data_IF_777768256821
#
_entry.id   IF_777768256821
#
_cell.length_a   1.000
_cell.length_b   1.000
_cell.length_c   1.000
_cell.angle_alpha   90.00
_cell.angle_beta   90.00
_cell.angle_gamma   90.00
#
_symmetry.space_group_name_H-M   'P 1'
#
loop_
_entity.id
_entity.type
_entity.pdbx_description
1 polymer ?
#
# COMPACT_ATOMS: atom_id res chain seq x y z
N UNK A 1 -22.71 -3.42 -13.35
CA UNK A 1 -22.70 -2.32 -12.94
C UNK A 1 -21.48 -1.61 -12.43
N UNK A 2 -21.34 -0.26 -12.97
CA UNK A 2 -19.92 0.24 -12.07
C UNK A 2 -20.29 0.82 -10.68
N UNK A 3 -19.12 0.61 -9.72
CA UNK A 3 -19.44 0.99 -8.30
C UNK A 3 -19.78 2.54 -8.54
N UNK A 4 -20.61 2.87 -7.99
CA UNK A 4 -20.20 4.63 -7.86
C UNK A 4 -19.64 4.81 -6.63
N UNK A 5 -18.11 5.44 -6.50
CA UNK A 5 -17.53 6.07 -6.14
C UNK A 5 -18.24 6.67 -4.16
N UNK A 6 -17.74 6.22 -3.45
CA UNK A 6 -18.32 6.66 -1.81
C UNK A 6 -18.08 7.92 -1.77
N UNK A 7 -18.33 8.42 -0.89
CA UNK A 7 -18.05 10.24 -0.24
C UNK A 7 -16.93 10.15 0.13
N UNK A 8 -16.98 9.49 1.05
CA UNK A 8 -15.70 9.15 1.96
C UNK A 8 -14.41 8.79 0.63
N UNK A 9 -14.65 7.84 0.01
CA UNK A 9 -13.78 7.49 -1.12
C UNK A 9 -13.30 9.10 -1.95
N UNK A 10 -14.09 9.40 -2.68
CA UNK A 10 -13.73 11.16 -3.12
C UNK A 10 -13.25 11.57 -1.95
N UNK A 11 -13.60 12.36 -1.06
CA UNK A 11 -12.73 13.04 -0.14
C UNK A 11 -11.31 12.56 0.37
N UNK A 12 -10.90 10.97 0.87
CA UNK A 12 -10.46 10.63 0.79
C UNK A 12 -9.04 10.77 -0.72
N UNK A 13 -9.37 10.45 -1.62
CA UNK A 13 -8.87 11.09 -2.71
C UNK A 13 -7.99 11.87 -2.88
N UNK A 14 -9.26 13.31 -3.11
CA UNK A 14 -8.88 14.38 -2.58
C UNK A 14 -8.14 15.01 -1.71
N UNK A 15 -8.12 14.06 -0.88
CA UNK A 15 -6.83 14.32 0.03
C UNK A 15 -5.47 14.43 0.18
N UNK A 16 -5.07 13.05 -0.35
CA UNK A 16 -4.19 12.40 -0.72
C UNK A 16 -3.90 12.99 -2.09
N UNK A 17 -4.47 13.22 -3.10
CA UNK A 17 -3.81 14.44 -4.01
C UNK A 17 -3.04 15.82 -3.88
N UNK A 18 -3.84 16.44 -2.84
CA UNK A 18 -3.62 17.63 -2.26
C UNK A 18 -2.05 17.38 -1.73
N UNK A 19 -2.03 16.28 -0.71
CA UNK A 19 -0.60 15.99 0.12
C UNK A 19 0.21 15.15 -0.84
N UNK A 20 0.20 14.59 -1.82
CA UNK A 20 1.36 14.28 -2.87
C UNK A 20 1.27 15.66 -3.45
N UNK A 21 0.72 15.95 -4.14
CA UNK A 21 0.84 17.83 -4.98
C UNK A 21 1.64 19.36 -3.90
N UNK A 22 2.16 18.80 -2.97
CA UNK A 22 2.42 19.68 -1.93
C UNK A 22 3.84 19.12 -1.85
N UNK A 23 4.20 18.26 -1.30
CA UNK A 23 5.12 17.32 -1.16
C UNK A 23 6.08 17.33 -2.52
N UNK A 24 5.84 17.33 -3.62
CA UNK A 24 6.51 17.07 -5.61
C UNK A 24 7.59 18.02 -5.06
N UNK A 25 7.66 19.27 -4.86
CA UNK A 25 8.28 20.40 -4.87
C UNK A 25 10.56 19.96 -3.63
N UNK A 26 9.80 18.80 -3.23
CA UNK A 26 10.83 18.68 -2.11
C UNK A 26 11.78 17.25 -2.66
N UNK A 27 12.23 17.63 -3.92
CA UNK A 27 13.26 16.26 -3.89
C UNK A 27 14.50 16.23 -4.14
N UNK A 28 15.18 17.82 -3.90
CA UNK A 28 16.50 18.51 -3.96
C UNK A 28 17.63 17.67 -2.86
N UNK A 29 16.68 16.91 -2.10
CA UNK A 29 18.27 16.42 -1.24
C UNK A 29 17.94 14.65 -1.42
N UNK A 30 17.54 14.02 -1.66
CA UNK A 30 17.55 12.51 -3.16
C UNK A 30 18.73 12.58 -3.82
N UNK A 31 19.75 11.68 -3.44
CA UNK A 31 21.15 11.74 -4.37
C UNK A 31 20.39 10.37 -4.73
N UNK A 32 19.69 9.36 -5.75
CA UNK A 32 19.87 8.01 -5.91
C UNK A 32 21.15 7.35 -5.88
N UNK A 33 22.48 7.82 -6.02
CA UNK A 33 24.13 7.29 -6.63
C UNK A 33 24.27 7.68 -4.52
N UNK A 34 24.07 7.82 -3.50
CA UNK A 34 24.49 8.07 -2.72
C UNK A 34 24.35 6.11 -1.92
N UNK A 35 25.19 5.59 -1.29
CA UNK A 35 24.79 4.58 -0.75
C UNK A 35 23.61 4.32 0.24
N UNK A 36 23.09 3.41 0.08
CA UNK A 36 21.62 2.91 0.68
C UNK A 36 20.60 3.63 0.55
N UNK A 37 20.34 4.68 -1.07
CA UNK A 37 19.84 5.40 -1.16
C UNK A 37 18.42 4.80 -1.18
N UNK A 38 18.05 3.71 -1.70
CA UNK A 38 16.76 2.92 -2.13
C UNK A 38 16.61 2.42 -0.76
N UNK A 39 17.18 1.92 0.07
CA UNK A 39 16.83 1.50 1.52
C UNK A 39 15.93 2.97 2.55
N UNK A 40 16.64 4.05 2.68
CA UNK A 40 16.16 5.62 2.72
C UNK A 40 14.83 6.20 2.50
N UNK A 41 14.44 5.29 0.76
CA UNK A 41 12.62 5.42 0.42
C UNK A 41 11.79 4.34 1.27
N UNK A 42 12.27 3.25 1.78
CA UNK A 42 11.42 2.96 2.71
C UNK A 42 11.24 3.12 4.30
N UNK A 43 9.81 3.40 4.93
CA UNK A 43 9.79 3.90 5.88
C UNK A 43 10.32 2.78 7.27
N UNK A 44 10.65 2.19 6.73
CA UNK A 44 11.33 1.07 7.95
C UNK A 44 11.89 -0.33 7.18
N UNK A 45 12.96 -1.06 7.59
CA UNK A 45 13.61 -2.35 7.29
C UNK A 45 12.71 -2.91 6.78
N UNK A 46 11.72 -3.59 7.51
CA UNK A 46 10.62 -4.57 7.60
C UNK A 46 10.25 -4.13 6.02
N UNK A 47 9.85 -2.78 5.99
CA UNK A 47 8.97 -2.73 4.61
C UNK A 47 10.35 -2.69 3.01
N UNK A 48 11.37 -2.34 3.62
CA UNK A 48 12.32 -2.62 2.89
C UNK A 48 12.79 -3.91 2.15
N UNK A 49 12.95 -4.45 3.06
CA UNK A 49 12.96 -5.87 3.10
C UNK A 49 12.08 -6.71 1.62
N UNK A 50 10.36 -6.65 2.53
CA UNK A 50 9.76 -7.00 1.87
C UNK A 50 9.92 -6.66 0.51
N UNK A 51 9.46 -5.21 -0.38
CA UNK A 51 10.04 -4.63 -1.31
C UNK A 51 11.21 -5.53 -2.31
N UNK A 52 12.34 -5.48 -1.67
CA UNK A 52 13.56 -6.04 -2.11
C UNK A 52 13.20 -7.39 -2.17
N UNK A 53 12.83 -8.58 -1.54
CA UNK A 53 12.58 -9.86 -1.94
C UNK A 53 11.36 -9.80 -3.05
N UNK A 54 10.82 -8.65 -3.49
CA UNK A 54 9.80 -8.86 -4.26
C UNK A 54 10.74 -8.86 -5.79
N UNK A 55 11.73 -8.03 -5.71
CA UNK A 55 13.45 -7.75 -7.12
C UNK A 55 13.47 -9.43 -7.20
N UNK A 56 13.02 -10.44 -7.16
CA UNK A 56 13.36 -11.78 -7.38
C UNK A 56 12.01 -12.48 -8.29
N UNK A 57 11.06 -11.72 -8.06
CA UNK A 57 9.52 -12.13 -8.93
C UNK A 57 9.95 -11.30 -10.30
N UNK A 58 8.88 -12.12 -11.68
CA UNK A 58 8.56 -11.84 -12.53
C UNK A 58 8.00 -10.73 -13.21
N UNK A 59 6.90 -10.66 -12.09
CA UNK A 59 6.16 -9.61 -12.33
C UNK A 59 5.18 -8.86 -10.95
N UNK A 60 5.39 -7.68 -10.65
CA UNK A 60 5.24 -7.19 -9.37
C UNK A 60 3.87 -5.76 -9.44
N UNK A 61 3.03 -6.07 -8.54
CA UNK A 61 2.03 -4.74 -8.16
C UNK A 61 2.29 -3.89 -7.26
N UNK A 62 2.47 -2.41 -6.91
CA UNK A 62 2.75 -1.75 -5.86
C UNK A 62 1.44 -1.13 -5.82
N UNK A 63 0.29 -1.61 -5.21
CA UNK A 63 -1.19 -0.73 -5.35
C UNK A 63 -1.01 -0.07 -4.00
N UNK A 64 -1.93 1.12 -4.73
CA UNK A 64 -2.08 2.47 -3.64
C UNK A 64 -0.49 2.78 -3.51
N UNK A 65 0.28 3.10 -4.75
CA UNK A 65 1.90 3.49 -4.58
C UNK A 65 2.39 5.09 -3.56
N UNK A 66 1.78 5.26 -3.73
CA UNK A 66 2.17 6.49 -3.77
C UNK A 66 3.13 7.26 -4.00
N UNK A 67 4.20 7.61 -3.65
CA UNK A 67 5.21 8.12 -4.32
C UNK A 67 6.59 6.71 -5.12
N UNK A 68 5.57 5.28 -5.07
CA UNK A 68 6.31 4.25 -5.41
C UNK A 68 7.10 3.68 -4.96
N UNK A 69 7.88 3.92 -3.74
CA UNK A 69 9.45 3.76 -2.49
C UNK A 69 9.30 2.13 -2.98
N UNK A 70 8.24 1.18 -3.33
CA UNK A 70 8.17 -0.17 -2.61
C UNK A 70 8.71 -0.84 -4.24
N UNK A 71 7.99 0.25 -5.42
CA UNK A 71 8.32 -0.21 -6.86
C UNK A 71 9.16 -0.18 -6.90
N UNK A 72 10.18 1.08 -6.57
CA UNK A 72 11.26 1.74 -6.92
C UNK A 72 12.58 0.20 -5.99
N UNK A 73 11.96 -0.15 -4.78
CA UNK A 73 12.99 -1.03 -4.38
C UNK A 73 13.15 -2.36 -5.23
N UNK A 74 11.92 -2.93 -5.29
CA UNK A 74 11.49 -4.25 -6.15
C UNK A 74 12.40 -3.65 -7.85
N UNK A 75 12.19 -2.73 -8.40
CA UNK A 75 13.20 -2.38 -9.72
C UNK A 75 14.24 -2.33 -9.48
N UNK A 76 15.07 -1.88 -8.50
CA UNK A 76 15.96 -1.77 -8.25
C UNK A 76 17.27 -3.17 -7.67
N UNK A 77 16.15 -4.08 -7.28
CA UNK A 77 16.68 -5.54 -7.01
C UNK A 77 16.36 -6.35 -7.67
N UNK A 78 15.90 -5.87 -8.98
CA UNK A 78 16.32 -6.85 -9.86
C UNK A 78 14.75 -7.21 -10.97
N UNK A 79 13.83 -7.11 -10.06
CA UNK A 79 12.06 -7.00 -10.99
C UNK A 79 12.16 -5.92 -12.18
N UNK A 80 11.54 -7.36 -13.68
CA UNK A 80 11.70 -5.74 -14.47
C UNK A 80 10.60 -5.63 -15.26
N UNK A 81 9.45 -5.91 -14.34
CA UNK A 81 8.18 -5.54 -14.82
C UNK A 81 7.41 -5.37 -13.41
N UNK A 82 7.40 -3.85 -13.06
CA UNK A 82 7.04 -3.36 -11.64
C UNK A 82 5.63 -2.51 -11.90
N UNK A 83 4.33 -2.88 -12.06
CA UNK A 83 3.09 -1.82 -12.16
C UNK A 83 3.09 -1.15 -11.04
N UNK A 84 3.20 0.46 -10.68
CA UNK A 84 3.10 0.77 -9.77
C UNK A 84 1.85 2.11 -9.55
N UNK A 85 0.63 1.46 -8.98
CA UNK A 85 -0.82 2.12 -9.43
C UNK A 85 -1.39 2.95 -8.11
N UNK A 86 -1.78 4.15 -8.03
CA UNK A 86 -2.53 4.84 -7.36
C UNK A 86 -3.78 5.45 -8.02
N UNK A 87 -4.99 5.80 -6.87
CA UNK A 87 -6.19 6.72 -7.85
C UNK A 87 -5.68 8.13 -7.46
N UNK A 88 -5.32 8.81 -6.73
CA UNK A 88 -4.81 10.01 -6.78
C UNK A 88 -3.57 10.38 -7.66
N UNK A 89 -4.03 11.20 -8.56
CA UNK A 89 -2.99 12.02 -9.97
C UNK A 89 -1.91 12.85 -9.07
N UNK A 90 -1.90 13.51 -8.02
CA UNK A 90 -0.32 14.02 -7.55
C UNK A 90 0.14 13.02 -7.10
N UNK A 91 -0.30 11.67 -6.27
CA UNK A 91 0.77 10.70 -6.12
C UNK A 91 1.68 9.93 -7.33
N UNK A 92 0.64 9.88 -8.15
CA UNK A 92 1.66 9.15 -9.90
C UNK A 92 2.42 10.22 -10.17
N UNK A 93 2.19 11.64 -10.31
CA UNK A 93 3.46 12.57 -11.01
C UNK A 93 4.21 12.78 -10.19
N UNK A 94 4.28 12.71 -8.54
CA UNK A 94 5.68 11.94 -7.53
C UNK A 94 5.83 11.29 -7.98
N UNK A 95 5.45 9.72 -8.02
CA UNK A 95 5.74 8.60 -8.48
C UNK A 95 6.98 8.62 -9.77
N UNK A 96 6.15 9.23 -10.90
CA UNK A 96 7.17 9.51 -11.90
C UNK A 96 8.25 10.19 -12.21
N UNK A 97 8.45 11.11 -11.13
CA UNK A 97 9.48 12.12 -10.88
C UNK A 97 10.78 11.04 -10.11
N UNK A 98 10.55 10.52 -8.94
CA UNK A 98 11.16 9.45 -8.13
C UNK A 98 11.50 8.71 -9.25
N UNK A 99 11.13 7.88 -10.33
CA UNK A 99 11.15 6.91 -11.15
C UNK A 99 12.30 7.18 -11.76
N UNK A 100 12.19 8.52 -12.79
CA UNK A 100 12.80 8.84 -13.45
C UNK A 100 14.43 9.74 -12.76
N UNK A 101 14.37 9.66 -11.52
CA UNK A 101 15.30 10.53 -10.73
C UNK A 101 16.22 8.91 -10.53
N UNK A 102 16.04 7.90 -9.95
CA UNK A 102 16.86 6.50 -9.90
C UNK A 102 16.77 6.25 -11.09
N UNK A 103 16.17 6.32 -12.38
CA UNK A 103 16.67 5.63 -13.74
C UNK A 103 16.54 4.34 -14.16
N UNK A 104 15.13 3.86 -13.48
CA UNK A 104 14.21 2.60 -13.85
C UNK A 104 12.67 3.00 -14.29
N UNK A 105 12.89 3.67 -15.40
CA UNK A 105 11.67 4.01 -16.16
C UNK A 105 11.42 2.47 -17.56
N UNK A 106 12.70 2.19 -17.33
CA UNK A 106 12.21 0.48 -18.32
C UNK A 106 11.45 -0.23 -17.62
N UNK A 107 11.64 -0.25 -16.30
CA UNK A 107 11.28 -1.56 -15.16
C UNK A 107 9.70 -1.08 -14.38
N UNK A 108 9.42 0.24 -14.54
CA UNK A 108 8.39 1.08 -13.83
C UNK A 108 7.62 1.63 -14.47
N UNK A 109 6.49 1.17 -14.47
CA UNK A 109 5.22 1.73 -15.30
C UNK A 109 4.21 2.18 -14.07
N UNK A 110 4.21 3.74 -13.38
CA UNK A 110 3.52 4.12 -12.95
C UNK A 110 2.17 4.85 -13.92
N UNK A 111 1.22 4.45 -13.07
CA UNK A 111 -0.25 5.53 -13.34
C UNK A 111 -1.32 5.36 -12.86
N UNK A 112 -1.97 6.16 -13.06
CA UNK A 112 -3.60 6.44 -12.00
C UNK A 112 -4.76 5.66 -12.62
N UNK A 113 -5.30 5.15 -11.48
CA UNK A 113 -6.14 4.33 -11.62
C UNK A 113 -8.10 4.81 -11.40
N UNK A 114 -8.94 4.29 -11.64
CA UNK A 114 -10.00 4.10 -10.83
C UNK A 114 -10.42 3.48 -9.88
N UNK A 115 -11.31 3.37 -9.28
CA UNK A 115 -11.65 2.33 -8.28
C UNK A 115 -12.16 1.36 -8.74
N UNK A 116 -12.57 0.94 -10.31
CA UNK A 116 -12.66 -0.44 -10.90
C UNK A 116 -11.83 -1.36 -11.43
N UNK A 117 -10.39 -0.54 -11.79
CA UNK A 117 -9.28 -0.61 -12.31
C UNK A 117 -8.97 -2.74 -12.30
N UNK A 118 -8.73 -2.84 -10.87
CA UNK A 118 -8.57 -4.45 -10.07
C UNK A 118 -9.24 -5.29 -11.33
N UNK A 119 -10.45 -4.87 -11.05
CA UNK A 119 -11.40 -5.62 -11.77
C UNK A 119 -11.23 -5.98 -13.90
N UNK A 120 -10.17 -4.99 -14.18
CA UNK A 120 -9.91 -4.62 -15.78
C UNK A 120 -8.30 -5.71 -15.58
N UNK A 121 -7.49 -6.28 -14.29
CA UNK A 121 -6.79 -6.93 -14.38
C UNK A 121 -6.96 -8.29 -14.94
N UNK A 122 -6.73 -9.33 -15.96
CA UNK A 122 -6.65 -10.31 -15.84
C UNK A 122 -6.57 -11.01 -14.44
N UNK A 123 -6.95 -12.22 -14.42
CA UNK A 123 -6.18 -13.36 -13.15
C UNK A 123 -4.88 -13.77 -13.70
N UNK A 124 -4.31 -14.14 -12.48
CA UNK A 124 -2.97 -14.90 -12.11
C UNK A 124 -1.56 -14.25 -12.79
N UNK A 125 -1.88 -12.22 -12.89
CA UNK A 125 -1.27 -11.37 -13.81
C UNK A 125 0.04 -11.42 -12.70
N UNK A 126 -0.03 -11.53 -11.42
CA UNK A 126 1.36 -10.97 -10.73
C UNK A 126 1.94 -12.21 -9.47
N UNK A 127 3.32 -12.26 -9.60
CA UNK A 127 3.68 -13.20 -9.26
C UNK A 127 4.50 -12.64 -7.77
N UNK A 128 4.09 -11.33 -7.77
CA UNK A 128 4.18 -10.64 -6.41
C UNK A 128 3.37 -8.81 -6.18
N UNK A 129 3.35 -8.93 -4.63
CA UNK A 129 2.34 -7.56 -4.59
C UNK A 129 2.73 -7.11 -3.51
N UNK A 130 2.65 -5.70 -3.19
CA UNK A 130 2.56 -5.02 -2.02
C UNK A 130 1.63 -4.02 -1.99
N UNK A 131 1.27 -3.64 -0.55
CA UNK A 131 0.08 -2.47 -0.64
C UNK A 131 0.45 -2.08 0.98
N UNK A 132 0.71 -1.01 0.67
CA UNK A 132 1.23 -0.55 2.04
C UNK A 132 0.54 0.97 2.36
N UNK A 133 -0.48 0.60 3.92
CA UNK A 133 -0.91 1.95 4.39
C UNK A 133 -2.37 2.42 3.32
N UNK A 134 -2.96 1.51 2.68
CA UNK A 134 -3.84 1.48 2.11
C UNK A 134 -5.36 1.10 2.99
N UNK A 135 -5.51 -0.34 3.17
CA UNK A 135 -6.67 -1.25 3.11
C UNK A 135 -6.70 -0.64 4.78
N UNK A 136 -6.41 0.01 5.63
CA UNK A 136 -6.54 0.74 6.66
C UNK A 136 -6.93 1.89 6.79
N UNK A 137 -6.91 2.88 5.38
CA UNK A 137 -6.81 4.25 5.90
C UNK A 137 -8.52 4.26 4.36
N UNK A 138 -9.21 3.73 3.84
CA UNK A 138 -10.02 3.22 2.75
C UNK A 138 -10.94 2.96 3.44
N UNK A 139 -12.26 2.96 2.90
CA UNK A 139 -13.60 2.14 3.75
C UNK A 139 -13.84 0.68 3.54
N UNK A 140 -14.21 0.24 4.25
CA UNK A 140 -13.87 -1.50 5.06
C UNK A 140 -14.55 -2.27 3.36
N UNK A 141 -15.51 -1.82 3.16
CA UNK A 141 -16.20 -2.97 2.05
C UNK A 141 -15.05 -2.75 0.69
N UNK A 142 -14.33 -1.42 0.65
CA UNK A 142 -13.62 -1.04 -0.24
C UNK A 142 -12.50 -2.02 0.16
N UNK A 143 -11.88 -2.42 1.07
CA UNK A 143 -10.72 -2.70 1.57
C UNK A 143 -10.85 -3.99 1.55
N UNK A 144 -12.08 -4.99 1.89
CA UNK A 144 -12.72 -6.38 1.58
C UNK A 144 -12.57 -6.39 -0.02
N UNK A 145 -12.94 -5.74 -0.97
CA UNK A 145 -12.87 -5.51 -2.46
C UNK A 145 -11.32 -5.98 -3.28
N UNK A 146 -10.69 -4.89 -3.02
CA UNK A 146 -9.38 -5.26 -2.75
C UNK A 146 -8.87 -6.68 -2.23
N UNK A 147 -8.69 -6.93 -1.56
CA UNK A 147 -8.30 -8.51 -0.87
C UNK A 147 -9.07 -9.68 -1.76
N UNK A 148 -10.11 -9.46 -1.78
CA UNK A 148 -10.45 -9.80 -3.01
C UNK A 148 -10.14 -9.88 -4.55
N UNK A 149 -10.06 -8.79 -4.91
CA UNK A 149 -9.43 -9.19 -6.06
C UNK A 149 -8.13 -9.36 -6.10
N UNK A 150 -7.14 -8.89 -5.06
CA UNK A 150 -5.67 -9.04 -5.11
C UNK A 150 -5.45 -10.86 -5.10
N UNK A 151 -6.33 -11.30 -4.61
CA UNK A 151 -6.69 -13.05 -4.79
C UNK A 151 -6.65 -13.71 -6.21
N UNK A 152 -7.65 -13.10 -6.83
CA UNK A 152 -8.18 -13.32 -8.11
C UNK A 152 -6.27 -13.26 -9.08
N UNK A 153 -5.68 -11.85 -9.20
CA UNK A 153 -4.90 -11.48 -9.51
C UNK A 153 -3.24 -11.73 -9.90
N UNK A 154 -3.40 -12.75 -8.36
CA UNK A 154 -1.99 -12.85 -8.21
C UNK A 154 -2.11 -14.62 -8.60
N UNK A 155 -0.70 -14.80 -8.88
CA UNK A 155 -0.33 -16.60 -9.14
C UNK A 155 -0.42 -17.40 -8.26
N UNK A 156 -0.56 -18.71 -7.69
CA UNK A 156 -0.72 -19.89 -6.71
C UNK A 156 0.96 -19.88 -6.11
N UNK A 157 1.70 -19.07 -6.59
CA UNK A 157 3.12 -18.94 -5.86
C UNK A 157 3.59 -17.60 -5.55
N UNK A 158 2.48 -16.43 -5.70
CA UNK A 158 3.19 -15.10 -5.59
C UNK A 158 3.00 -14.82 -3.84
N UNK A 159 4.30 -13.82 -3.65
CA UNK A 159 4.12 -13.45 -2.34
C UNK A 159 3.36 -11.85 -2.25
N UNK A 160 2.45 -11.86 -0.90
CA UNK A 160 2.06 -10.61 -0.85
C UNK A 160 2.03 -10.06 0.35
N UNK A 161 2.63 -8.43 0.54
CA UNK A 161 3.27 -8.29 1.65
C UNK A 161 1.79 -6.79 2.12
N UNK A 162 1.14 -7.14 2.96
CA UNK A 162 0.03 -5.54 3.63
C UNK A 162 0.91 -5.01 4.33
N UNK A 163 1.42 -3.67 4.09
CA UNK A 163 1.34 -2.50 5.49
C UNK A 163 0.24 -2.33 5.61
N UNK A 164 0.10 -2.37 7.34
CA UNK A 164 -0.97 -1.54 7.74
C UNK A 164 -0.75 -0.33 9.23
N UNK A 165 -1.42 0.35 9.58
CA UNK A 165 -0.92 0.80 10.43
C UNK A 165 -1.53 0.11 11.77
N UNK A 166 -1.07 0.56 12.85
CA UNK A 166 -1.60 0.11 14.37
C UNK A 166 -2.79 0.37 14.82
N UNK A 167 -2.89 -0.23 15.80
CA UNK A 167 -4.47 -0.62 16.34
C UNK A 167 -4.38 0.77 17.29
N UNK A 168 -5.70 1.48 16.83
CA UNK A 168 -6.09 2.12 18.34
C UNK A 168 -7.37 1.93 19.11
N UNK A 169 -7.16 2.12 20.16
CA UNK A 169 -8.57 1.94 21.04
C UNK A 169 -9.45 2.83 20.75
N UNK A 170 -10.56 2.67 21.16
CA UNK A 170 -11.52 4.17 20.94
C UNK A 170 -10.94 5.08 21.68
N UNK A 171 -10.49 5.18 22.91
CA UNK A 171 -10.46 5.85 24.11
C UNK A 171 -8.78 6.95 23.86
N UNK A 172 -8.28 5.68 23.26
CA UNK A 172 -6.61 6.29 22.06
C UNK A 172 -6.99 7.13 21.27
N UNK A 173 -8.14 7.35 20.54
CA UNK A 173 -8.45 7.74 19.07
C UNK A 173 -9.45 8.94 19.65
N UNK A 174 -9.94 9.15 20.70
CA UNK A 174 -10.69 10.26 21.33
C UNK A 174 -9.55 11.32 21.81
N UNK A 175 -9.02 10.71 22.66
CA UNK A 175 -7.25 11.53 23.39
C UNK A 175 -7.20 12.33 22.05
N UNK A 176 -6.94 11.81 20.82
CA UNK A 176 -6.13 12.71 19.82
C UNK A 176 -7.20 13.33 18.54
N UNK A 177 -8.56 13.64 19.30
CA UNK A 177 -9.31 13.98 18.95
C UNK A 177 -10.06 13.06 17.31
N UNK A 178 -10.26 12.22 17.40
CA UNK A 178 -10.61 11.02 16.31
C UNK A 178 -12.31 11.00 16.72
N UNK A 179 -12.98 11.06 15.76
CA UNK A 179 -14.06 10.43 15.86
C UNK A 179 -14.47 9.22 15.76
N UNK A 180 -15.27 8.17 16.37
CA UNK A 180 -15.39 6.86 15.93
C UNK A 180 -16.24 6.76 15.61
N UNK A 181 -16.85 5.97 14.09
CA UNK A 181 -17.92 5.50 13.47
C UNK A 181 -18.40 4.07 13.50
N UNK A 182 -19.28 3.49 12.68
CA UNK A 182 -19.45 2.13 12.90
C UNK A 182 -18.52 1.20 11.99
N UNK A 183 -18.12 0.28 12.25
CA UNK A 183 -17.00 -0.68 11.31
C UNK A 183 -15.72 -0.31 11.91
N UNK A 184 -15.25 0.34 12.98
CA UNK A 184 -13.88 1.25 13.73
C UNK A 184 -13.50 1.91 12.59
N UNK A 185 -14.29 3.07 12.02
CA UNK A 185 -13.90 3.78 11.40
C UNK A 185 -13.41 5.08 11.92
N UNK A 186 -12.14 6.00 12.30
CA UNK A 186 -11.98 6.74 12.34
C UNK A 186 -11.52 7.96 11.84
N UNK A 187 -12.34 8.94 12.14
CA UNK A 187 -12.32 10.01 10.81
C UNK A 187 -11.88 11.32 11.90
N UNK A 188 -11.11 12.31 11.37
CA UNK A 188 -10.16 13.62 12.09
C UNK A 188 -10.77 14.43 10.70
N UNK A 189 -10.89 15.75 11.28
CA UNK A 189 -11.66 16.57 10.01
C UNK A 189 -12.69 16.38 8.93
N UNK A 190 -13.50 15.27 9.84
CA UNK A 190 -14.76 14.76 8.28
C UNK A 190 -13.61 14.21 7.27
N UNK A 191 -12.94 13.59 7.77
CA UNK A 191 -11.84 12.65 6.27
C UNK A 191 -11.27 11.05 7.47
N UNK A 192 -11.91 10.32 6.86
CA UNK A 192 -11.61 8.87 7.31
C UNK A 192 -9.85 8.80 7.70
N UNK A 193 -9.29 8.23 8.24
CA UNK A 193 -7.63 8.57 8.52
C UNK A 193 -7.67 7.22 9.08
N UNK A 194 -8.37 5.87 9.56
CA UNK A 194 -8.27 4.71 9.60
C UNK A 194 -9.66 4.26 10.00
N UNK A 195 -9.11 2.19 9.68
CA UNK A 195 -10.04 1.50 9.90
C UNK A 195 -9.16 0.75 11.45
N UNK A 196 -9.70 1.10 12.39
CA UNK A 196 -8.99 0.52 13.63
C UNK A 196 -9.19 -0.66 13.59
N UNK A 197 -8.46 -1.67 13.53
CA UNK A 197 -8.62 -3.22 13.40
C UNK A 197 -7.31 -3.82 14.01
N UNK A 198 -8.05 -4.72 15.17
CA UNK A 198 -7.13 -5.54 15.57
C UNK A 198 -5.93 -6.65 14.80
N UNK A 199 -5.28 -7.35 15.44
CA UNK A 199 -4.43 -8.14 14.49
C UNK A 199 -5.38 -9.47 13.47
N UNK A 200 -5.60 -10.05 14.34
CA UNK A 200 -6.81 -11.05 14.29
C UNK A 200 -7.71 -10.74 13.67
N UNK A 201 -8.21 -9.38 13.75
CA UNK A 201 -9.80 -8.50 13.04
C UNK A 201 -8.98 -8.84 11.46
N UNK A 202 -7.80 -8.39 11.41
CA UNK A 202 -6.80 -8.36 9.87
C UNK A 202 -6.58 -9.73 9.51
N UNK A 203 -6.36 -10.72 10.28
CA UNK A 203 -6.00 -12.26 10.11
C UNK A 203 -7.45 -12.88 9.14
N UNK A 204 -8.38 -12.23 10.05
CA UNK A 204 -9.98 -13.15 10.20
C UNK A 204 -10.07 -12.42 8.62
N UNK A 205 -9.99 -11.27 8.38
CA UNK A 205 -10.35 -10.84 6.41
C UNK A 205 -9.58 -11.33 5.59
N UNK A 206 -8.44 -11.51 5.66
CA UNK A 206 -7.52 -11.97 5.19
C UNK A 206 -7.33 -13.55 4.35
N UNK A 207 -7.99 -14.55 5.56
CA UNK A 207 -8.46 -15.91 5.85
C UNK A 207 -9.32 -16.90 4.88
N UNK A 208 -9.89 -15.91 4.23
CA UNK A 208 -10.85 -16.51 3.59
C UNK A 208 -9.81 -16.87 1.64
N UNK A 209 -8.94 -16.12 1.62
CA UNK A 209 -8.27 -15.86 0.29
C UNK A 209 -6.62 -16.48 0.84
N UNK A 210 -6.16 -16.16 1.31
CA UNK A 210 -4.45 -16.01 1.76
C UNK A 210 -4.67 -16.55 3.29
N UNK A 211 -3.27 -17.47 3.37
CA UNK A 211 -2.88 -18.19 4.65
C UNK A 211 -1.50 -17.08 5.24
N UNK A 212 -1.88 -16.58 6.14
CA UNK A 212 -0.36 -15.71 6.99
C UNK A 212 0.67 -16.75 7.08
N UNK A 213 1.72 -15.99 6.34
CA UNK A 213 2.96 -16.38 6.76
C UNK A 213 3.94 -16.23 7.80
N UNK A 214 3.47 -14.93 8.00
CA UNK A 214 4.32 -14.15 9.41
C UNK A 214 3.58 -12.85 9.71
N UNK A 215 3.54 -12.37 10.79
CA UNK A 215 2.94 -10.99 10.54
C UNK A 215 4.22 -10.57 11.40
N UNK A 216 4.72 -9.30 11.05
CA UNK A 216 5.88 -8.64 11.87
C UNK A 216 5.08 -7.16 12.47
N UNK A 217 6.04 -6.69 13.54
CA UNK A 217 5.55 -5.28 14.09
C UNK A 217 6.28 -4.71 13.91
N UNK A 218 6.40 -3.02 13.30
CA UNK A 218 7.57 -2.26 12.97
C UNK A 218 7.15 -0.96 13.37
N UNK A 219 8.13 0.00 13.50
CA UNK A 219 8.16 1.31 13.78
C UNK A 219 8.44 2.47 12.58
N UNK A 220 7.98 3.17 12.50
CA UNK A 220 8.55 4.47 11.51
C UNK A 220 9.68 5.12 11.75
N UNK A 221 10.56 5.68 11.70
CA UNK A 221 11.49 6.80 11.71
C UNK A 221 10.82 8.04 12.85
N UNK A 222 11.65 7.99 14.52
CA UNK A 222 10.36 8.54 15.65
C UNK A 222 9.30 7.85 15.85
N UNK A 223 8.89 6.88 15.79
CA UNK A 223 7.90 6.27 16.80
C UNK A 223 9.13 5.42 18.03
N UNK A 224 8.32 5.17 18.84
CA UNK A 224 9.11 4.60 20.11
C UNK A 224 8.77 2.93 20.44
N UNK A 225 7.28 2.71 19.60
CA UNK A 225 6.98 1.08 20.04
C UNK A 225 6.86 0.49 18.35
N UNK A 226 7.58 -0.64 18.04
CA UNK A 226 7.06 -1.39 16.97
C UNK A 226 5.55 -2.03 16.60
N UNK A 227 4.38 -1.19 16.54
CA UNK A 227 3.04 -1.14 16.49
C UNK A 227 2.53 -1.34 15.11
N UNK A 228 3.36 -0.83 13.85
CA UNK A 228 2.48 -1.14 12.80
C UNK A 228 2.80 -2.29 12.00
N UNK A 229 2.08 -2.77 11.46
CA UNK A 229 2.06 -4.48 10.76
C UNK A 229 2.35 -4.43 9.17
N UNK A 230 3.12 -5.71 8.91
CA UNK A 230 3.36 -6.22 7.96
C UNK A 230 2.93 -7.37 7.71
N UNK A 231 2.16 -7.53 7.34
CA UNK A 231 1.85 -9.40 6.98
C UNK A 231 2.09 -9.61 5.50
N UNK A 232 3.00 -10.44 5.35
CA UNK A 232 3.44 -11.63 4.50
C UNK A 232 2.18 -12.48 4.30
N UNK A 233 1.61 -12.42 3.30
CA UNK A 233 0.52 -13.45 2.32
C UNK A 233 1.14 -14.51 1.31
N UNK A 234 0.50 -15.46 1.90
CA UNK A 234 0.15 -16.56 0.34
C UNK A 234 -1.24 -17.25 -0.24
N UNK A 235 -1.31 -16.95 -1.66
CA UNK A 235 -2.57 -17.62 -1.77
C UNK A 235 -3.20 -18.72 -1.06
N UNK A 236 -4.11 -19.05 -0.86
CA UNK A 236 -4.70 -20.35 -0.88
C UNK A 236 -4.94 -21.19 -1.98
N UNK A 237 -4.67 -22.40 -1.79
CA UNK A 237 -4.60 -23.54 -2.83
C UNK A 237 -6.46 -23.54 -2.83
N UNK A 238 -7.09 -23.93 -3.98
CA UNK A 238 -8.40 -24.35 -4.34
C UNK A 238 -8.59 -25.18 -3.47
N UNK A 239 -9.42 -26.09 -2.27
CA UNK A 239 -9.87 -26.82 -1.56
C UNK A 239 -10.07 -28.18 -2.56
#
# INVERSE_FOLDING_TARGET
MPHSVSADEQTLIGFWDQTFSSQVKDQSSIDPKAPDSDRNLAPSDQLFQAAASLGRKKKVLDYGCGRAWAALIAARNGCMDVTAVDPAGGAIDSARSVIALYGVEQQVNAFQISSDWLRTVQDCTYDGLICSNVLDVIPPERAQEIIRQSARIVTEDADLFFGLNYYLSPETAASKGMSLSEGNRLYLDGVLRLVSRTDDEWASLFAPWFSVKTLEHFAWPGEKEARRRLFHLRKKQPA
#
